data_IF_864419746669
#
_entry.id   IF_864419746669
#
_cell.length_a   1.000
_cell.length_b   1.000
_cell.length_c   1.000
_cell.angle_alpha   90.00
_cell.angle_beta   90.00
_cell.angle_gamma   90.00
#
_symmetry.space_group_name_H-M   'P 1'
#
loop_
_entity.id
_entity.type
_entity.pdbx_description
1 polymer ?
#
# COMPACT_ATOMS: atom_id res chain seq x y z
N UNK A 1 -1.41 16.39 -11.56
CA UNK A 1 -1.95 15.87 -10.49
C UNK A 1 -0.71 16.32 -9.07
N UNK A 2 -0.96 17.18 -8.47
CA UNK A 2 -0.25 17.23 -7.27
C UNK A 2 -0.89 15.99 -6.48
N UNK A 3 0.10 16.23 -4.87
CA UNK A 3 0.21 14.75 -3.93
C UNK A 3 -1.52 15.12 -3.74
N UNK A 4 -1.84 15.99 -2.94
CA UNK A 4 -3.64 16.55 -2.66
C UNK A 4 -4.15 15.41 -3.70
N UNK A 5 -3.97 15.61 -5.29
CA UNK A 5 -5.15 14.80 -6.24
C UNK A 5 -5.10 13.84 -6.23
N UNK A 6 -3.66 13.11 -5.60
CA UNK A 6 -3.04 11.77 -5.80
C UNK A 6 -4.03 10.95 -5.02
N UNK A 7 -3.76 11.83 -3.88
CA UNK A 7 -4.14 11.31 -2.65
C UNK A 7 -5.88 10.78 -2.78
N UNK A 8 -6.93 12.17 -3.16
CA UNK A 8 -8.36 11.85 -3.24
C UNK A 8 -8.49 11.29 -4.37
N UNK A 9 -7.72 10.95 -5.62
CA UNK A 9 -8.37 10.23 -6.52
C UNK A 9 -7.33 8.68 -6.18
N UNK A 10 -7.12 8.30 -5.62
CA UNK A 10 -6.68 6.77 -4.99
C UNK A 10 -7.63 6.65 -4.15
N UNK A 11 -8.20 7.21 -2.87
CA UNK A 11 -9.18 6.89 -2.62
C UNK A 11 -10.66 6.52 -3.27
N UNK A 12 -10.83 7.15 -3.60
CA UNK A 12 -11.99 7.22 -4.79
C UNK A 12 -12.25 5.93 -5.22
N UNK A 13 -10.99 5.35 -6.26
CA UNK A 13 -11.05 4.24 -6.97
C UNK A 13 -11.00 3.49 -6.58
N UNK A 14 -10.49 3.18 -4.93
CA UNK A 14 -10.19 2.16 -4.40
C UNK A 14 -11.52 2.19 -3.55
N UNK A 15 -12.20 3.03 -3.49
CA UNK A 15 -13.85 2.94 -2.77
C UNK A 15 -14.74 2.08 -3.91
N UNK A 16 -14.54 2.91 -5.52
CA UNK A 16 -15.53 2.48 -6.72
C UNK A 16 -14.94 0.88 -6.50
N UNK A 17 -13.89 0.43 -6.52
CA UNK A 17 -13.37 -0.78 -7.18
C UNK A 17 -13.62 -1.75 -6.04
N UNK A 18 -13.99 -1.68 -4.42
CA UNK A 18 -14.66 -2.69 -3.30
C UNK A 18 -16.36 -2.39 -4.02
N UNK A 19 -16.82 -1.32 -4.00
CA UNK A 19 -18.09 -1.46 -4.55
C UNK A 19 -18.39 -2.00 -5.93
N UNK A 20 -17.62 -2.25 -6.74
CA UNK A 20 -17.66 -2.76 -8.64
C UNK A 20 -17.37 -4.52 -7.73
N UNK A 21 -16.71 -5.11 -6.62
CA UNK A 21 -16.79 -6.35 -5.98
C UNK A 21 -17.67 -6.82 -5.43
N UNK A 22 -18.67 -5.58 -5.38
CA UNK A 22 -19.93 -5.77 -4.28
C UNK A 22 -19.73 -5.98 -2.61
N UNK A 23 -19.22 -5.16 -2.52
CA UNK A 23 -18.86 -4.73 -1.04
C UNK A 23 -19.18 -3.40 -1.10
N UNK A 24 -19.85 -3.56 0.19
CA UNK A 24 -20.40 -1.94 0.98
C UNK A 24 -19.21 -1.35 1.08
N UNK A 25 -19.28 0.28 1.17
CA UNK A 25 -18.16 1.29 1.24
C UNK A 25 -18.52 2.30 2.30
N UNK A 26 -17.75 2.47 3.10
CA UNK A 26 -17.65 3.93 4.29
C UNK A 26 -16.14 4.48 4.15
N UNK A 27 -16.78 5.52 3.53
CA UNK A 27 -15.70 6.54 3.67
C UNK A 27 -15.60 7.65 4.37
N UNK A 28 -13.88 7.35 5.04
CA UNK A 28 -13.66 8.58 6.42
C UNK A 28 -13.46 10.11 5.96
N UNK A 29 -14.03 10.46 6.82
CA UNK A 29 -13.85 12.25 6.62
C UNK A 29 -14.09 12.99 7.41
N UNK A 30 -13.09 14.11 8.06
CA UNK A 30 -12.49 15.07 8.80
C UNK A 30 -11.22 14.95 8.66
N UNK A 31 -10.45 16.35 9.57
CA UNK A 31 -9.35 16.95 9.95
C UNK A 31 -8.42 15.55 10.65
N UNK A 32 -9.36 14.86 12.06
CA UNK A 32 -8.52 14.19 12.16
C UNK A 32 -8.88 12.43 12.23
N UNK A 33 -8.58 12.27 11.26
CA UNK A 33 -9.04 11.17 11.06
C UNK A 33 -7.74 9.71 11.15
N UNK A 34 -8.99 8.25 11.50
CA UNK A 34 -8.30 7.58 12.15
C UNK A 34 -7.17 7.12 11.60
N UNK A 35 -6.82 5.71 11.76
CA UNK A 35 -5.44 5.34 10.93
C UNK A 35 -5.95 4.55 9.31
N UNK A 36 -7.54 4.23 8.80
CA UNK A 36 -7.77 3.94 7.92
C UNK A 36 -8.69 5.16 7.46
N UNK A 37 -8.59 5.39 5.72
CA UNK A 37 -9.50 6.27 5.16
C UNK A 37 -11.01 5.55 4.71
N UNK A 38 -11.42 4.21 4.49
CA UNK A 38 -12.57 3.52 4.37
C UNK A 38 -12.89 2.05 5.07
N UNK A 39 -13.86 2.09 5.46
CA UNK A 39 -14.06 0.52 5.64
C UNK A 39 -14.64 0.27 4.48
N UNK A 40 -14.39 -1.48 3.86
CA UNK A 40 -15.19 -2.56 3.25
C UNK A 40 -15.94 -3.46 4.29
N UNK A 41 -17.59 -3.21 3.57
CA UNK A 41 -18.01 -4.38 4.79
C UNK A 41 -18.53 -5.44 3.80
N UNK A 42 -19.02 -6.40 4.37
CA UNK A 42 -20.04 -7.80 3.70
C UNK A 42 -20.43 -8.57 5.21
N UNK A 43 -21.65 -8.11 5.12
CA UNK A 43 -22.87 -8.62 6.28
C UNK A 43 -22.04 -7.87 7.68
N UNK A 44 -22.31 -8.29 8.50
CA UNK A 44 -21.69 -8.05 9.71
C UNK A 44 -19.73 -7.60 9.76
N UNK A 45 -19.33 -8.19 8.90
CA UNK A 45 -17.58 -8.30 8.64
C UNK A 45 -17.30 -6.68 8.10
N UNK A 46 -16.50 -6.63 9.34
CA UNK A 46 -15.56 -5.10 8.48
C UNK A 46 -13.74 -5.35 8.13
N UNK A 47 -14.02 -4.86 7.03
CA UNK A 47 -12.59 -4.67 6.83
C UNK A 47 -12.02 -3.25 6.65
N UNK A 48 -10.89 -2.78 7.58
CA UNK A 48 -10.20 -1.38 7.59
C UNK A 48 -9.01 -0.89 6.64
N UNK A 49 -9.34 0.21 5.90
CA UNK A 49 -8.66 0.18 5.43
C UNK A 49 -7.63 1.83 4.57
N UNK A 50 -6.52 1.57 4.72
CA UNK A 50 -5.82 2.77 4.72
C UNK A 50 -5.25 2.52 2.98
N UNK A 51 -5.25 3.90 2.24
CA UNK A 51 -4.75 4.09 1.05
C UNK A 51 -3.51 4.99 1.05
N UNK A 52 -3.01 4.80 0.27
CA UNK A 52 -2.16 5.40 -0.21
C UNK A 52 -1.44 5.53 -1.87
N UNK A 53 -1.53 6.57 -2.40
CA UNK A 53 -1.72 6.66 -3.81
C UNK A 53 0.15 6.96 -4.32
N UNK A 54 0.01 6.91 -5.86
CA UNK A 54 1.64 7.64 -5.60
C UNK A 54 1.49 7.81 -7.69
N UNK A 55 2.19 8.26 -7.65
CA UNK A 55 2.13 8.77 -9.38
C UNK A 55 3.68 8.93 -9.73
N UNK A 56 4.66 8.42 -8.98
CA UNK A 56 5.86 7.82 -9.65
C UNK A 56 6.86 6.43 -8.99
N UNK A 57 5.95 5.66 -9.62
CA UNK A 57 6.03 4.15 -9.10
C UNK A 57 6.39 3.54 -7.96
N UNK A 58 6.73 4.49 -6.68
CA UNK A 58 6.95 3.94 -5.52
C UNK A 58 6.11 4.76 -4.62
N UNK A 59 6.36 4.18 -3.11
CA UNK A 59 5.39 4.66 -2.15
C UNK A 59 7.09 5.07 -0.90
N UNK A 60 6.44 6.05 -0.51
CA UNK A 60 7.32 6.45 0.99
C UNK A 60 6.59 5.93 1.89
N UNK A 61 6.94 5.45 3.05
CA UNK A 61 6.55 4.55 3.81
C UNK A 61 7.12 4.73 5.14
N UNK A 62 8.02 4.58 5.39
CA UNK A 62 8.98 4.88 6.77
C UNK A 62 10.20 5.70 6.76
N UNK A 63 10.56 6.72 5.86
CA UNK A 63 11.42 8.01 6.03
C UNK A 63 11.05 8.74 6.84
N UNK A 64 10.19 8.46 7.83
CA UNK A 64 9.93 9.98 8.89
C UNK A 64 10.64 8.79 10.47
N UNK A 65 10.69 7.65 10.16
CA UNK A 65 11.52 7.04 11.30
C UNK A 65 13.20 6.67 10.99
N UNK A 66 13.62 6.93 10.10
CA UNK A 66 14.71 6.74 9.59
C UNK A 66 16.21 7.47 9.84
N UNK A 67 15.87 8.74 10.48
CA UNK A 67 16.82 9.43 11.46
C UNK A 67 17.18 8.89 12.47
N UNK A 68 18.55 8.49 12.54
CA UNK A 68 19.13 7.74 13.57
C UNK A 68 19.40 6.14 13.51
N UNK A 69 18.26 5.89 12.56
CA UNK A 69 18.18 4.29 12.74
C UNK A 69 18.57 3.89 11.76
N UNK A 70 18.38 2.15 11.46
CA UNK A 70 18.73 1.36 10.13
C UNK A 70 17.42 1.43 9.62
N UNK A 71 17.30 0.89 8.24
CA UNK A 71 16.65 0.91 7.58
C UNK A 71 15.38 -0.22 8.02
N UNK A 72 16.01 -0.92 8.67
CA UNK A 72 15.50 -2.75 9.42
C UNK A 72 14.76 -1.92 10.26
N UNK A 73 15.26 -0.83 11.24
CA UNK A 73 14.85 -0.60 12.85
C UNK A 73 14.10 0.63 12.27
N UNK A 74 13.61 1.03 11.52
CA UNK A 74 12.56 2.28 10.64
C UNK A 74 11.19 1.18 10.14
N UNK A 75 11.64 0.34 9.45
CA UNK A 75 10.55 -0.45 9.37
C UNK A 75 9.92 -0.85 10.38
N UNK A 76 10.51 -1.83 11.13
CA UNK A 76 10.00 -2.36 12.82
C UNK A 76 9.11 -1.22 13.32
N UNK A 77 9.74 0.25 13.71
CA UNK A 77 8.77 1.28 14.13
C UNK A 77 7.95 1.47 13.15
N UNK A 78 7.45 1.63 11.81
CA UNK A 78 6.47 1.53 11.36
C UNK A 78 5.56 0.25 11.36
N UNK A 79 5.92 -0.69 11.14
CA UNK A 79 4.96 -1.84 11.09
C UNK A 79 4.28 -1.89 12.54
N UNK A 80 4.99 -1.50 14.25
CA UNK A 80 4.53 -1.67 15.27
C UNK A 80 3.31 -0.22 15.71
N UNK A 81 3.69 0.54 14.57
CA UNK A 81 2.73 1.91 14.70
C UNK A 81 0.81 1.42 13.75
N UNK A 82 0.79 0.34 13.54
CA UNK A 82 -0.53 -0.61 12.22
C UNK A 82 -0.59 -1.25 12.82
N UNK A 83 -2.24 -1.14 12.65
CA UNK A 83 -2.83 -2.21 13.74
C UNK A 83 -2.84 -3.49 12.41
N UNK A 84 -2.86 -4.80 13.15
CA UNK A 84 -2.38 -6.15 12.43
C UNK A 84 -3.51 -5.89 11.25
N UNK A 85 -4.56 -5.98 11.22
CA UNK A 85 -6.29 -6.38 10.91
C UNK A 85 -5.85 -4.99 9.79
N UNK A 86 -5.86 -3.50 9.91
CA UNK A 86 -5.80 -2.60 8.63
C UNK A 86 -4.98 -2.74 7.73
N UNK A 87 -5.77 -2.84 6.31
CA UNK A 87 -5.16 -3.54 5.18
C UNK A 87 -5.09 -1.88 4.09
N UNK A 88 -3.64 -2.01 3.90
CA UNK A 88 -3.13 -1.14 2.80
C UNK A 88 -3.58 -1.32 1.51
N UNK A 89 -4.19 -0.46 1.07
CA UNK A 89 -4.06 -0.71 -0.62
C UNK A 89 -3.52 0.45 -1.62
N UNK A 90 -2.19 0.07 -2.56
CA UNK A 90 -1.63 0.58 -2.72
C UNK A 90 -1.78 1.54 -4.21
N UNK A 91 -1.88 2.64 -4.42
CA UNK A 91 -2.46 3.20 -5.81
C UNK A 91 -1.62 3.62 -6.60
N UNK A 92 -1.31 3.20 -7.92
CA UNK A 92 -0.16 3.60 -8.85
C UNK A 92 -0.96 4.43 -9.83
N UNK A 93 -0.62 5.59 -10.17
CA UNK A 93 -1.07 6.26 -11.07
C UNK A 93 0.53 6.33 -12.34
N UNK A 94 1.64 6.31 -12.34
CA UNK A 94 2.69 6.28 -13.02
C UNK A 94 2.03 5.73 -14.40
N UNK A 95 2.27 6.25 -15.39
CA UNK A 95 2.17 5.94 -16.68
C UNK A 95 0.78 5.55 -16.97
N UNK A 96 -0.50 5.83 -16.47
CA UNK A 96 -1.47 5.39 -16.17
C UNK A 96 -2.36 6.52 -17.18
N UNK A 97 -3.01 6.57 -18.57
CA UNK A 97 -3.75 7.76 -18.63
C UNK A 97 -5.16 7.89 -18.02
N UNK A 98 -5.38 9.16 -18.29
CA UNK A 98 -6.48 9.55 -17.42
C UNK A 98 -8.22 8.72 -17.61
N UNK A 99 -8.12 8.09 -18.77
CA UNK A 99 -8.98 7.29 -18.92
C UNK A 99 -9.04 5.47 -18.76
N UNK A 100 -8.05 5.68 -17.91
CA UNK A 100 -7.59 4.15 -17.26
C UNK A 100 -7.70 4.56 -15.73
N UNK A 101 -8.20 2.78 -15.27
CA UNK A 101 -7.90 2.41 -13.61
C UNK A 101 -6.70 2.31 -13.27
N UNK A 102 -6.06 3.03 -12.36
CA UNK A 102 -4.88 2.83 -12.10
C UNK A 102 -4.52 1.45 -11.24
N UNK A 103 -3.43 1.17 -11.63
CA UNK A 103 -2.82 -0.46 -10.41
C UNK A 103 -3.18 -0.29 -9.31
N UNK A 104 -3.76 -1.07 -8.79
CA UNK A 104 -4.09 -1.40 -7.32
C UNK A 104 -3.95 -2.40 -6.39
N UNK A 105 -3.18 -2.55 -5.47
CA UNK A 105 -2.80 -3.76 -5.06
C UNK A 105 -3.12 -3.93 -3.28
N UNK A 106 -3.44 -4.82 -2.79
CA UNK A 106 -3.86 -4.75 -1.46
C UNK A 106 -2.73 -6.32 -0.60
N UNK A 107 -2.27 -5.29 0.34
CA UNK A 107 -1.47 -5.86 1.30
C UNK A 107 -1.75 -5.54 2.93
N UNK A 108 -1.69 -6.52 3.68
CA UNK A 108 -1.00 -6.54 4.71
C UNK A 108 0.11 -5.16 5.26
N UNK A 109 -0.12 -4.89 6.62
CA UNK A 109 1.27 -3.89 6.74
C UNK A 109 2.44 -4.96 7.39
N UNK A 110 2.32 -6.38 7.85
CA UNK A 110 2.80 -7.07 7.94
C UNK A 110 3.47 -7.85 6.47
N UNK A 111 2.86 -8.13 5.33
CA UNK A 111 3.50 -8.37 3.75
C UNK A 111 3.85 -7.31 3.59
N UNK A 112 3.80 -6.06 3.71
CA UNK A 112 4.75 -5.08 3.13
C UNK A 112 6.32 -4.74 3.83
N UNK A 113 6.27 -4.98 5.33
CA UNK A 113 7.38 -4.80 5.85
C UNK A 113 8.35 -6.04 5.40
N UNK A 114 7.32 -7.28 5.45
CA UNK A 114 8.63 -8.72 4.68
C UNK A 114 9.36 -8.24 3.09
N UNK A 115 7.98 -7.78 2.40
CA UNK A 115 8.67 -7.31 0.98
C UNK A 115 10.05 -6.19 1.54
N UNK A 116 9.52 -5.00 2.33
CA UNK A 116 10.82 -3.72 2.25
C UNK A 116 12.01 -4.22 3.15
N UNK A 117 11.84 -5.43 4.07
CA UNK A 117 13.00 -5.77 4.57
C UNK A 117 14.08 -6.63 3.56
N UNK A 118 13.46 -7.20 2.62
CA UNK A 118 14.36 -8.12 1.53
C UNK A 118 14.62 -7.02 0.55
N UNK A 119 13.83 -5.80 0.52
CA UNK A 119 14.71 -4.72 -0.73
C UNK A 119 16.11 -4.08 -0.79
N UNK A 120 16.67 -3.61 -1.55
CA UNK A 120 18.50 -3.28 -1.64
C UNK A 120 19.12 -4.95 -1.50
N UNK A 121 18.79 -5.82 -2.01
CA UNK A 121 19.61 -6.87 -1.62
C UNK A 121 19.69 -7.47 0.25
N UNK A 122 19.19 -6.82 0.43
CA UNK A 122 18.35 -7.54 2.16
C UNK A 122 18.65 -5.95 3.43
N UNK A 123 19.43 -4.98 2.42
CA UNK A 123 19.70 -4.03 3.21
C UNK A 123 18.31 -3.18 3.79
N UNK A 124 17.27 -3.49 3.26
CA UNK A 124 15.83 -2.63 3.43
C UNK A 124 16.27 -1.17 2.59
N UNK A 125 14.69 -0.52 3.02
CA UNK A 125 14.66 0.45 2.38
C UNK A 125 13.58 1.11 3.05
N UNK A 126 13.64 2.72 2.70
CA UNK A 126 12.07 3.66 3.66
C UNK A 126 11.09 4.04 2.22
N UNK A 127 11.35 3.17 1.16
CA UNK A 127 10.75 2.97 0.28
C UNK A 127 10.42 1.89 -0.50
N UNK A 128 8.93 1.40 -0.69
CA UNK A 128 8.12 0.76 -1.49
C UNK A 128 7.99 0.75 -2.52
N UNK A 129 8.75 0.33 -3.78
CA UNK A 129 9.12 0.23 -5.20
C UNK A 129 7.76 -0.88 -5.94
N UNK A 130 7.49 -0.08 -6.65
CA UNK A 130 6.67 -0.86 -7.74
C UNK A 130 7.44 -1.78 -8.61
N UNK A 131 7.97 -1.47 -8.96
CA UNK A 131 9.47 -1.86 -9.83
C UNK A 131 10.78 -0.81 -9.63
N UNK A 132 11.82 -2.06 -9.63
CA UNK A 132 13.06 -1.00 -9.49
C UNK A 132 14.34 -1.09 -9.44
N UNK A 133 15.15 -1.17 -10.78
CA UNK A 133 16.19 -1.79 -11.48
C UNK A 133 17.21 -1.34 -10.44
N UNK A 134 18.17 -1.59 -9.52
CA UNK A 134 19.71 -1.23 -9.07
C UNK A 134 20.23 -1.35 -9.87
N UNK A 135 21.53 -0.10 -9.86
CA UNK A 135 22.60 -0.23 -11.15
C UNK A 135 23.54 -1.09 -10.39
N UNK A 136 24.31 -1.91 -10.83
CA UNK A 136 25.65 -2.22 -10.87
C UNK A 136 26.44 -1.82 -9.79
N UNK A 137 26.60 -0.30 -9.65
CA UNK A 137 27.52 0.08 -8.97
C UNK A 137 26.81 0.42 -7.36
N UNK A 138 25.32 0.34 -7.29
CA UNK A 138 24.46 0.26 -6.25
C UNK A 138 25.12 0.00 -5.45
N UNK A 139 24.74 -0.02 -3.73
CA UNK A 139 25.10 -1.49 -3.30
C UNK A 139 24.26 -2.64 -2.96
N UNK A 140 23.12 -2.19 -3.87
CA UNK A 140 22.12 -3.25 -4.14
C UNK A 140 22.95 -4.21 -5.46
N UNK A 141 23.88 -4.07 -6.06
CA UNK A 141 24.83 -4.88 -6.87
C UNK A 141 23.76 -5.41 -7.76
N UNK A 142 22.80 -4.67 -8.64
CA UNK A 142 22.09 -4.70 -10.18
C UNK A 142 21.04 -5.68 -9.97
N UNK A 143 20.31 -5.63 -8.58
CA UNK A 143 19.50 -6.15 -8.51
C UNK A 143 18.06 -5.86 -8.88
N UNK A 144 17.12 -6.60 -8.72
CA UNK A 144 15.23 -5.97 -8.95
C UNK A 144 14.68 -5.99 -7.89
N UNK A 145 13.82 -4.90 -7.40
CA UNK A 145 12.84 -5.29 -6.54
C UNK A 145 11.71 -4.62 -7.12
N UNK A 146 10.49 -5.85 -6.84
CA UNK A 146 9.09 -5.47 -7.17
C UNK A 146 8.17 -6.17 -6.18
N UNK A 147 7.46 -5.39 -6.45
CA UNK A 147 5.93 -5.59 -5.60
C UNK A 147 5.48 -7.24 -6.06
N UNK A 148 5.20 -8.01 -5.13
CA UNK A 148 4.48 -9.66 -5.61
C UNK A 148 3.26 -9.17 -6.33
N UNK A 149 2.62 -9.91 -7.36
CA UNK A 149 1.94 -9.79 -8.87
C UNK A 149 0.41 -10.57 -7.84
N UNK A 150 0.69 -11.11 -6.20
CA UNK A 150 -0.53 -11.56 -5.94
C UNK A 150 -1.26 -10.50 -5.07
N UNK A 151 -0.15 -9.45 -5.07
CA UNK A 151 -0.89 -8.15 -4.14
C UNK A 151 -1.92 -7.90 -5.16
N UNK A 152 -1.84 -7.66 -6.36
CA UNK A 152 -3.15 -7.36 -7.32
C UNK A 152 -4.40 -7.16 -7.05
N UNK A 153 -5.22 -6.14 -6.85
CA UNK A 153 -6.57 -6.06 -6.15
C UNK A 153 -7.53 -6.54 -7.35
N UNK A 154 -7.66 -8.25 -7.63
CA UNK A 154 -8.62 -9.06 -8.22
C UNK A 154 -9.79 -9.65 -6.58
N UNK A 155 -10.86 -10.05 -7.33
CA UNK A 155 -12.00 -10.42 -6.65
C UNK A 155 -11.58 -11.67 -5.89
N UNK A 156 -10.53 -12.29 -6.00
CA UNK A 156 -10.06 -13.38 -5.36
C UNK A 156 -8.95 -13.02 -4.24
N UNK A 157 -8.27 -11.63 -4.92
CA UNK A 157 -7.49 -11.26 -3.46
C UNK A 157 -8.03 -10.36 -2.36
N UNK A 158 -9.17 -10.00 -3.02
CA UNK A 158 -10.35 -8.89 -1.74
C UNK A 158 -10.91 -9.78 -1.24
N UNK A 159 -11.23 -11.12 -1.76
CA UNK A 159 -12.27 -12.40 -0.86
C UNK A 159 -10.97 -12.90 0.57
N UNK A 160 -9.81 -13.21 0.05
CA UNK A 160 -8.74 -13.74 0.95
C UNK A 160 -8.31 -12.71 1.59
N UNK A 161 -8.05 -11.58 1.13
CA UNK A 161 -7.83 -10.37 2.59
C UNK A 161 -8.38 -10.25 3.48
N UNK A 162 -10.35 -10.15 2.62
CA UNK A 162 -11.49 -10.14 3.52
C UNK A 162 -11.48 -11.36 4.90
N UNK A 163 -11.54 -12.39 4.17
CA UNK A 163 -11.71 -13.94 5.01
C UNK A 163 -10.60 -13.86 6.22
N UNK A 164 -8.87 -13.14 5.76
CA UNK A 164 -8.06 -13.07 6.95
C UNK A 164 -8.12 -12.42 7.43
N UNK A 165 -8.60 -11.23 7.60
CA UNK A 165 -7.99 -9.55 8.00
C UNK A 165 -10.01 -9.07 8.56
N UNK A 166 -10.84 -9.19 8.05
CA UNK A 166 -11.84 -8.87 8.44
C UNK A 166 -12.66 -9.18 9.68
N UNK A 167 -13.55 -8.04 10.41
CA UNK A 167 -13.79 -9.18 12.04
C UNK A 167 -15.34 -8.02 12.30
#
# INVERSE_FOLDING_TARGET
MNSWHVGVAAEAMVAAQFARYGYDVSVQYGADQPEYDLIASRGDEILKVSVKGSKDGSWGLTQKFKKGRTYHEAIEMWLSGHHKKTIFCLVQFEDVDDSQMPRIYLASPEEIADVMRKEAAGRGDTILYEYHEWSPTAQAYGTTDKIPEEWRFTRERADEIFTKYAR
#
